data_IF_462865611022
#
_entry.id   IF_462865611022
#
_cell.length_a   1.000
_cell.length_b   1.000
_cell.length_c   1.000
_cell.angle_alpha   90.00
_cell.angle_beta   90.00
_cell.angle_gamma   90.00
#
_symmetry.space_group_name_H-M   'P 1'
#
loop_
_entity.id
_entity.type
_entity.pdbx_description
1 polymer ?
#
# COMPACT_ATOMS: atom_id res chain seq x y z
N UNK A 1 5.41 -6.98 -46.23
CA UNK A 1 4.77 -7.49 -45.08
C UNK A 1 5.82 -8.88 -44.43
N UNK A 2 6.51 -8.87 -43.72
CA UNK A 2 6.99 -10.00 -42.56
C UNK A 2 6.23 -10.89 -42.06
N UNK A 3 5.87 -12.16 -42.02
CA UNK A 3 4.96 -12.80 -41.44
C UNK A 3 6.68 -13.57 -40.63
N UNK A 4 6.00 -13.46 -38.73
CA UNK A 4 6.46 -14.41 -38.44
C UNK A 4 5.89 -15.48 -37.44
N UNK A 5 6.41 -16.69 -37.33
CA UNK A 5 5.82 -17.37 -36.89
C UNK A 5 5.95 -18.04 -35.44
N UNK A 6 5.66 -18.07 -34.58
CA UNK A 6 5.99 -18.50 -33.12
C UNK A 6 4.95 -19.74 -32.92
N UNK A 7 5.12 -20.98 -32.35
CA UNK A 7 4.42 -22.09 -32.55
C UNK A 7 3.16 -22.14 -33.16
N UNK A 8 3.39 -21.87 -34.45
CA UNK A 8 2.71 -21.70 -35.61
C UNK A 8 1.43 -20.88 -35.95
N UNK A 9 2.08 -19.98 -35.27
CA UNK A 9 1.23 -19.39 -35.60
C UNK A 9 1.30 -18.17 -36.06
N UNK A 10 1.11 -17.18 -36.94
CA UNK A 10 1.62 -16.08 -38.09
C UNK A 10 1.20 -14.84 -36.86
N UNK A 11 2.52 -14.64 -37.05
CA UNK A 11 2.74 -12.84 -36.16
C UNK A 11 2.85 -12.03 -37.43
N UNK A 12 2.16 -11.38 -37.70
CA UNK A 12 1.87 -10.29 -38.86
C UNK A 12 2.93 -9.08 -38.56
N UNK A 13 3.86 -8.63 -38.54
CA UNK A 13 4.72 -7.29 -38.18
C UNK A 13 4.46 -6.78 -38.93
N UNK A 14 3.44 -5.66 -38.89
CA UNK A 14 3.60 -4.20 -40.12
C UNK A 14 4.86 -3.81 -39.76
N UNK A 15 5.61 -3.58 -41.04
CA UNK A 15 6.87 -3.16 -41.55
C UNK A 15 7.71 -2.00 -40.66
N UNK A 16 6.63 -0.89 -39.77
CA UNK A 16 7.53 -0.01 -39.77
C UNK A 16 7.37 0.78 -38.09
N UNK A 17 6.58 -0.74 -36.85
CA UNK A 17 6.10 -0.21 -35.67
C UNK A 17 5.70 -0.77 -35.32
N UNK A 18 7.65 -1.33 -34.48
CA UNK A 18 7.21 -2.30 -33.48
C UNK A 18 7.32 -2.05 -31.98
N UNK A 19 7.79 -0.52 -31.72
CA UNK A 19 7.63 -0.29 -30.76
C UNK A 19 6.60 0.58 -30.44
N UNK A 20 5.28 0.24 -29.65
CA UNK A 20 3.96 0.60 -29.98
C UNK A 20 3.67 0.81 -28.59
N UNK A 21 2.32 1.57 -28.34
CA UNK A 21 1.95 1.80 -27.02
C UNK A 21 2.08 0.41 -26.30
N UNK A 22 1.67 -0.41 -26.38
CA UNK A 22 1.90 -1.50 -25.58
C UNK A 22 3.10 -1.98 -24.49
N UNK A 23 4.26 -1.83 -25.57
CA UNK A 23 5.11 -2.41 -25.93
C UNK A 23 6.05 -1.39 -24.82
N UNK A 24 6.19 -0.38 -25.28
CA UNK A 24 6.32 0.88 -24.68
C UNK A 24 5.91 1.42 -22.91
N UNK A 25 4.50 0.97 -22.47
CA UNK A 25 3.55 0.92 -21.29
C UNK A 25 4.70 0.05 -20.80
N UNK A 26 4.67 -1.02 -21.38
CA UNK A 26 5.37 -2.29 -20.65
C UNK A 26 6.48 -2.31 -20.03
N UNK A 27 7.47 -1.83 -21.13
CA UNK A 27 8.86 -1.47 -20.49
C UNK A 27 8.65 -0.42 -19.69
N UNK A 28 7.87 0.43 -19.53
CA UNK A 28 7.74 1.46 -18.38
C UNK A 28 7.88 1.32 -17.27
N UNK A 29 6.66 0.84 -17.20
CA UNK A 29 5.59 0.04 -15.78
C UNK A 29 6.52 -1.05 -15.36
N UNK A 30 7.59 -1.86 -16.00
CA UNK A 30 8.92 -3.09 -15.43
C UNK A 30 10.44 -2.08 -15.16
N UNK A 31 10.38 -0.65 -15.46
CA UNK A 31 11.06 0.14 -14.95
C UNK A 31 12.90 -0.22 -16.04
N UNK A 32 12.34 -1.39 -17.16
CA UNK A 32 12.97 -1.05 -18.25
C UNK A 32 13.81 -0.01 -19.01
N UNK A 33 15.17 0.21 -18.55
CA UNK A 33 15.77 1.57 -19.70
C UNK A 33 15.91 1.28 -21.25
N UNK A 34 15.52 2.23 -22.19
CA UNK A 34 15.75 2.38 -23.46
C UNK A 34 16.80 1.16 -24.02
N UNK A 35 17.80 0.82 -23.50
CA UNK A 35 18.46 -0.02 -24.00
C UNK A 35 18.21 -1.47 -24.09
N UNK A 36 17.87 -1.73 -22.53
CA UNK A 36 17.56 -3.30 -22.29
C UNK A 36 16.36 -3.57 -23.63
N UNK A 37 14.89 -2.49 -23.30
CA UNK A 37 13.78 -2.51 -23.99
C UNK A 37 13.94 -2.84 -25.75
N UNK A 38 15.05 -2.08 -26.63
CA UNK A 38 15.38 -2.39 -27.71
C UNK A 38 16.26 -3.75 -27.59
N UNK A 39 16.80 -4.14 -26.65
CA UNK A 39 17.73 -5.56 -26.87
C UNK A 39 16.76 -6.48 -26.71
N UNK A 40 15.82 -6.30 -26.10
CA UNK A 40 14.90 -7.86 -25.83
C UNK A 40 14.13 -7.90 -27.28
N UNK A 41 13.43 -6.58 -27.63
CA UNK A 41 12.65 -6.65 -28.79
C UNK A 41 13.62 -7.02 -30.09
N UNK A 42 14.71 -6.97 -30.22
CA UNK A 42 15.55 -7.30 -31.37
C UNK A 42 15.78 -8.37 -31.25
N UNK A 43 15.90 -9.40 -29.77
CA UNK A 43 16.24 -10.40 -29.22
C UNK A 43 15.38 -11.65 -30.00
N UNK A 44 13.71 -10.89 -29.42
CA UNK A 44 12.89 -11.48 -29.61
C UNK A 44 12.65 -11.64 -31.12
N UNK A 45 13.02 -10.82 -32.05
CA UNK A 45 12.74 -10.74 -33.52
C UNK A 45 13.60 -11.45 -33.99
N UNK A 46 14.83 -11.52 -33.75
CA UNK A 46 16.32 -12.53 -33.89
C UNK A 46 15.63 -13.89 -33.88
N UNK A 47 15.27 -14.76 -32.62
CA UNK A 47 14.73 -15.84 -32.26
C UNK A 47 13.72 -16.59 -32.80
N UNK A 48 12.59 -15.43 -33.20
CA UNK A 48 11.79 -15.69 -34.31
C UNK A 48 12.25 -15.72 -35.96
N UNK A 49 13.19 -15.52 -36.23
CA UNK A 49 14.17 -15.93 -37.65
C UNK A 49 13.39 -14.64 -38.63
N UNK A 50 13.05 -13.75 -37.69
CA UNK A 50 13.45 -12.09 -38.56
C UNK A 50 14.69 -11.31 -38.87
N UNK A 51 15.12 -10.71 -39.67
CA UNK A 51 15.77 -10.37 -39.55
C UNK A 51 16.23 -8.88 -38.92
N UNK A 52 16.70 -8.11 -38.36
CA UNK A 52 16.70 -7.20 -37.24
C UNK A 52 16.92 -5.82 -37.95
N UNK A 53 17.48 -6.12 -39.04
CA UNK A 53 18.31 -4.84 -40.26
C UNK A 53 16.88 -4.45 -40.84
N UNK A 54 15.98 -5.53 -41.10
CA UNK A 54 14.47 -4.68 -41.49
C UNK A 54 13.35 -3.82 -40.50
N UNK A 55 13.69 -3.59 -39.74
CA UNK A 55 13.12 -3.00 -38.41
C UNK A 55 13.44 -2.08 -37.80
N UNK A 56 13.30 -0.87 -37.93
CA UNK A 56 13.46 0.65 -36.97
C UNK A 56 13.71 0.47 -35.36
N UNK A 57 14.70 -0.50 -35.29
CA UNK A 57 15.17 -0.84 -33.97
C UNK A 57 16.36 -0.31 -33.66
N UNK A 58 15.85 1.16 -32.47
CA UNK A 58 17.17 1.88 -32.15
C UNK A 58 17.04 2.04 -30.91
N UNK A 59 17.86 2.57 -30.21
CA UNK A 59 16.87 3.49 -28.74
C UNK A 59 16.42 4.17 -28.99
N UNK A 60 17.21 5.18 -30.28
CA UNK A 60 16.19 6.78 -30.45
C UNK A 60 14.96 6.67 -30.44
N UNK A 61 14.83 5.64 -31.54
CA UNK A 61 13.38 4.85 -31.89
C UNK A 61 12.75 4.64 -30.74
N UNK A 62 12.90 3.96 -29.91
CA UNK A 62 12.25 3.54 -28.97
C UNK A 62 12.14 4.83 -27.55
N UNK A 63 13.33 5.43 -27.31
CA UNK A 63 13.13 6.67 -26.65
C UNK A 63 11.89 7.37 -27.30
N UNK A 64 11.94 7.79 -28.17
CA UNK A 64 10.60 8.79 -28.79
C UNK A 64 9.67 8.13 -29.10
N UNK A 65 9.22 6.76 -28.70
CA UNK A 65 7.76 6.56 -28.79
C UNK A 65 7.46 6.24 -27.40
N UNK A 66 8.18 5.53 -26.25
CA UNK A 66 8.05 5.84 -24.97
C UNK A 66 7.52 7.37 -24.71
N UNK A 67 8.77 8.39 -25.54
CA UNK A 67 8.33 9.68 -25.02
C UNK A 67 6.47 10.18 -25.54
N UNK A 68 6.47 9.85 -26.80
CA UNK A 68 4.96 10.13 -27.32
C UNK A 68 3.82 9.31 -26.55
N UNK A 69 4.14 8.43 -26.13
CA UNK A 69 3.23 7.44 -25.44
C UNK A 69 2.57 7.87 -24.19
N UNK A 70 4.02 8.37 -23.69
CA UNK A 70 3.54 8.71 -22.04
C UNK A 70 2.87 9.74 -22.51
N UNK A 71 3.22 10.72 -23.25
CA UNK A 71 2.60 12.69 -23.06
C UNK A 71 1.37 12.07 -23.49
N UNK A 72 0.89 11.18 -24.72
CA UNK A 72 -0.54 10.94 -25.04
C UNK A 72 -1.53 10.15 -23.81
N UNK A 73 -0.69 9.67 -23.26
CA UNK A 73 -1.53 9.08 -22.17
C UNK A 73 -1.56 9.74 -20.97
N UNK A 74 -1.07 10.59 -20.48
CA UNK A 74 -0.83 11.84 -19.63
C UNK A 74 -2.24 12.99 -19.73
N UNK A 75 -2.13 12.52 -21.69
CA UNK A 75 -3.46 14.19 -21.94
C UNK A 75 -4.37 13.25 -21.47
N UNK A 76 -4.73 12.36 -22.15
CA UNK A 76 -5.79 10.83 -22.02
C UNK A 76 -5.77 11.15 -20.47
N UNK A 77 -5.45 10.56 -19.63
CA UNK A 77 -6.07 10.51 -18.12
C UNK A 77 -6.08 11.78 -17.54
N UNK A 78 -5.69 13.21 -17.84
CA UNK A 78 -6.19 14.34 -17.52
C UNK A 78 -7.19 14.95 -17.89
N UNK A 79 -7.84 14.46 -19.61
CA UNK A 79 -8.79 14.38 -19.52
C UNK A 79 -10.10 13.61 -18.92
N UNK A 80 -10.00 12.46 -18.75
CA UNK A 80 -10.58 11.79 -17.91
C UNK A 80 -10.76 12.09 -16.70
N UNK A 81 -9.72 12.58 -15.75
CA UNK A 81 -9.89 13.12 -14.77
C UNK A 81 -10.82 14.56 -14.81
N UNK A 82 -10.04 15.69 -15.57
CA UNK A 82 -11.19 16.76 -15.64
C UNK A 82 -12.78 16.69 -16.12
N UNK A 83 -12.89 15.24 -17.31
CA UNK A 83 -14.71 14.96 -17.21
C UNK A 83 -15.30 14.59 -15.81
N UNK A 84 -14.48 13.51 -15.47
CA UNK A 84 -15.03 12.97 -13.60
C UNK A 84 -15.65 13.61 -13.19
N UNK A 85 -14.15 15.28 -12.90
CA UNK A 85 -14.80 16.10 -11.56
C UNK A 85 -15.99 17.34 -12.47
N UNK A 86 -15.91 17.52 -13.73
CA UNK A 86 -17.00 17.83 -14.16
C UNK A 86 -18.39 17.56 -14.06
N UNK A 87 -18.70 16.12 -14.46
CA UNK A 87 -19.75 15.70 -14.28
C UNK A 87 -20.41 15.23 -12.86
N UNK A 88 -19.48 14.74 -11.97
CA UNK A 88 -19.97 14.54 -10.13
C UNK A 88 -20.19 15.66 -9.57
N UNK A 89 -21.59 15.41 -8.67
CA UNK A 89 -21.70 16.37 -7.87
C UNK A 89 -21.38 16.36 -6.47
N UNK A 90 -19.83 15.22 -6.11
CA UNK A 90 -19.46 14.98 -4.88
C UNK A 90 -18.49 15.54 -5.14
N UNK A 91 -18.22 15.58 -3.52
CA UNK A 91 -16.45 16.78 -3.51
C UNK A 91 -15.35 16.06 -3.46
N UNK A 92 -14.67 16.67 -4.14
CA UNK A 92 -13.01 15.93 -4.13
C UNK A 92 -12.61 15.79 -2.97
N UNK A 93 -12.13 14.42 -2.66
CA UNK A 93 -11.37 14.22 -1.24
C UNK A 93 -9.78 14.15 -1.86
N UNK A 94 -8.71 14.90 -1.09
CA UNK A 94 -7.16 14.64 -1.80
C UNK A 94 -6.96 13.87 -1.12
N UNK A 95 -6.31 12.57 -1.56
CA UNK A 95 -5.24 11.70 -0.69
C UNK A 95 -3.76 12.30 -0.93
N UNK A 96 -2.83 12.02 0.22
CA UNK A 96 -1.24 12.07 -0.05
C UNK A 96 -0.74 11.44 0.87
N UNK A 97 0.23 10.63 0.59
CA UNK A 97 1.09 10.29 1.34
C UNK A 97 2.79 10.11 1.11
N UNK A 98 3.75 10.40 2.17
CA UNK A 98 4.98 10.99 1.56
C UNK A 98 5.99 9.15 1.64
N UNK A 99 6.73 8.87 0.67
CA UNK A 99 7.63 7.54 1.06
C UNK A 99 9.19 7.85 0.48
N UNK A 100 9.49 7.95 1.16
CA UNK A 100 11.47 7.44 0.44
C UNK A 100 11.40 5.84 0.24
N UNK A 101 11.93 6.17 -1.26
CA UNK A 101 11.94 5.12 -2.85
C UNK A 101 13.65 5.03 -2.59
N UNK A 102 13.34 3.69 -3.02
CA UNK A 102 15.24 3.53 -3.59
C UNK A 102 14.86 3.79 -5.19
N UNK A 103 15.90 4.47 -5.75
CA UNK A 103 16.36 4.39 -6.84
C UNK A 103 17.26 3.91 -7.33
N UNK A 104 17.91 3.47 -8.74
CA UNK A 104 18.85 2.85 -9.22
C UNK A 104 19.01 3.93 -10.11
N UNK A 105 20.32 5.18 -10.29
CA UNK A 105 20.49 5.31 -11.54
C UNK A 105 21.83 5.62 -11.47
N UNK A 106 22.33 4.77 -12.95
CA UNK A 106 23.73 4.48 -13.04
C UNK A 106 24.39 3.48 -12.82
N UNK A 107 23.81 2.85 -11.53
CA UNK A 107 24.26 1.51 -10.89
C UNK A 107 24.42 2.04 -9.43
N UNK A 108 23.96 3.35 -9.03
CA UNK A 108 24.06 3.72 -7.26
C UNK A 108 22.80 4.14 -7.36
N UNK A 109 22.24 3.39 -5.64
CA UNK A 109 20.91 3.55 -5.07
C UNK A 109 21.19 4.96 -4.30
N UNK A 110 19.99 5.74 -5.05
CA UNK A 110 19.36 6.62 -4.10
C UNK A 110 18.35 6.74 -3.61
N UNK A 111 18.28 7.17 -2.42
CA UNK A 111 17.36 7.49 -1.39
C UNK A 111 16.23 8.92 -1.84
N UNK A 112 14.91 8.51 -2.47
CA UNK A 112 14.16 10.05 -2.74
C UNK A 112 13.13 9.29 -2.02
N UNK A 113 12.61 11.00 -2.08
CA UNK A 113 11.38 11.24 -0.83
C UNK A 113 10.32 11.73 -2.11
N UNK A 114 9.21 10.59 -2.79
CA UNK A 114 8.27 10.89 -3.43
C UNK A 114 6.95 10.97 -2.50
N UNK A 115 5.88 11.80 -3.24
CA UNK A 115 4.89 12.21 -2.41
C UNK A 115 3.56 11.47 -3.46
N UNK A 116 3.23 10.69 -3.48
CA UNK A 116 1.72 10.34 -3.84
C UNK A 116 0.71 11.08 -3.37
N UNK A 117 -0.15 11.51 -4.83
CA UNK A 117 -0.80 12.54 -4.78
C UNK A 117 -2.28 11.63 -5.44
N UNK A 118 -3.18 11.70 -4.69
CA UNK A 118 -4.78 10.91 -5.65
C UNK A 118 -5.75 11.57 -4.76
N UNK A 119 -6.54 11.72 -5.85
CA UNK A 119 -7.83 11.82 -5.26
C UNK A 119 -8.91 10.84 -5.56
N UNK A 120 -10.36 11.13 -4.59
CA UNK A 120 -11.48 10.42 -4.68
C UNK A 120 -12.17 11.12 -4.92
N UNK A 121 -13.10 10.62 -5.76
CA UNK A 121 -14.48 11.48 -6.35
C UNK A 121 -15.68 10.07 -6.83
N UNK A 122 -16.94 10.37 -6.12
CA UNK A 122 -17.98 9.39 -6.50
C UNK A 122 -17.39 8.20 -6.40
N UNK A 123 -16.57 8.07 -5.51
CA UNK A 123 -16.28 6.20 -5.14
C UNK A 123 -14.88 5.88 -6.05
N UNK A 124 -14.59 6.68 -7.22
CA UNK A 124 -13.56 6.29 -7.82
C UNK A 124 -12.18 6.87 -7.39
N UNK A 125 -11.46 6.54 -7.50
CA UNK A 125 -9.43 6.83 -7.24
C UNK A 125 -8.64 7.26 -8.28
N UNK A 126 -8.66 8.29 -8.31
CA UNK A 126 -7.24 9.01 -9.50
C UNK A 126 -6.55 9.14 -8.77
N UNK A 127 -4.78 8.63 -9.50
CA UNK A 127 -3.29 8.95 -9.24
C UNK A 127 -2.95 10.57 -9.75
N UNK A 128 -3.27 11.52 -9.30
CA UNK A 128 -2.90 12.84 -10.13
C UNK A 128 -1.04 13.12 -10.09
N UNK A 129 -0.48 11.88 -9.58
CA UNK A 129 1.40 11.29 -9.83
C UNK A 129 1.99 11.49 -8.41
N UNK A 130 3.32 11.09 -8.69
CA UNK A 130 4.51 10.95 -7.69
C UNK A 130 5.35 11.77 -7.29
N UNK A 131 5.11 12.95 -7.82
CA UNK A 131 6.54 13.86 -7.51
C UNK A 131 7.63 13.46 -6.31
N UNK A 132 9.00 14.08 -7.01
CA UNK A 132 10.14 14.00 -5.70
C UNK A 132 10.02 15.28 -5.21
N UNK A 133 10.45 14.84 -3.91
CA UNK A 133 10.38 16.49 -3.03
C UNK A 133 11.79 16.76 -2.57
N UNK A 134 12.38 17.76 -3.01
CA UNK A 134 13.63 18.30 -2.61
C UNK A 134 13.80 17.96 -0.95
N UNK A 135 12.50 18.24 -0.65
CA UNK A 135 12.87 18.41 1.43
C UNK A 135 11.47 17.77 2.23
N UNK A 136 10.56 16.79 2.66
CA UNK A 136 9.50 16.23 3.37
C UNK A 136 9.38 17.58 4.17
N UNK A 137 9.16 18.73 4.16
CA UNK A 137 8.44 20.01 4.75
C UNK A 137 7.39 19.90 4.61
N UNK A 138 6.40 20.76 5.50
CA UNK A 138 4.96 20.63 5.07
C UNK A 138 4.83 21.62 4.42
N UNK A 139 5.68 22.75 4.12
CA UNK A 139 5.65 24.17 2.74
C UNK A 139 6.20 22.66 1.43
N UNK A 140 6.91 21.83 1.18
CA UNK A 140 7.77 21.54 -0.22
C UNK A 140 6.39 20.75 -0.27
N UNK A 141 5.57 20.05 0.63
CA UNK A 141 4.26 18.92 0.07
C UNK A 141 3.36 19.62 -0.18
N UNK A 142 2.80 20.89 0.52
CA UNK A 142 2.15 21.63 -0.05
C UNK A 142 2.19 22.37 -1.38
N UNK A 143 3.07 23.25 -1.36
CA UNK A 143 3.41 23.68 -2.88
C UNK A 143 3.47 22.81 -3.59
N UNK A 144 4.12 21.03 -3.88
CA UNK A 144 3.78 20.43 -4.43
C UNK A 144 2.11 20.03 -4.88
N UNK A 145 1.53 19.64 -3.81
CA UNK A 145 0.11 18.91 -4.31
C UNK A 145 -1.11 19.92 -4.92
N UNK A 146 -0.62 21.91 -4.30
CA UNK A 146 -1.04 23.23 -5.25
C UNK A 146 -0.95 22.87 -6.74
N UNK A 147 0.46 22.74 -7.07
CA UNK A 147 0.46 22.35 -8.78
C UNK A 147 -0.06 21.34 -9.46
N UNK A 148 -0.07 20.06 -8.43
CA UNK A 148 -0.85 18.74 -9.36
C UNK A 148 -2.13 19.42 -8.84
N UNK A 149 -3.03 20.01 -8.42
CA UNK A 149 -4.09 20.68 -8.53
C UNK A 149 -4.22 21.50 -9.61
N UNK A 150 -3.99 22.29 -10.01
CA UNK A 150 -3.95 23.36 -10.78
C UNK A 150 -3.61 22.54 -12.02
N UNK A 151 -2.38 21.40 -12.26
CA UNK A 151 -2.73 21.14 -13.26
C UNK A 151 -3.81 20.35 -14.00
N UNK A 152 -4.36 19.88 -13.22
CA UNK A 152 -5.68 19.08 -13.52
C UNK A 152 -7.13 20.22 -13.39
N UNK A 153 -6.64 21.17 -12.67
CA UNK A 153 -8.13 22.56 -12.65
C UNK A 153 -8.86 21.41 -11.70
N UNK A 154 -8.34 21.59 -10.88
CA UNK A 154 -9.26 20.95 -9.75
C UNK A 154 -8.90 21.55 -8.54
N UNK A 155 -8.46 22.70 -8.21
CA UNK A 155 -7.89 22.94 -7.12
C UNK A 155 -8.73 24.06 -6.05
N UNK A 156 -9.95 24.80 -6.49
CA UNK A 156 -11.15 25.08 -5.93
C UNK A 156 -12.19 24.29 -5.54
N UNK A 157 -11.77 22.81 -6.30
CA UNK A 157 -13.00 21.98 -6.25
C UNK A 157 -13.20 21.00 -4.83
N UNK A 158 -11.72 21.63 -4.04
CA UNK A 158 -11.06 20.13 -3.29
C UNK A 158 -11.74 21.21 -1.71
N UNK A 159 -12.32 19.95 -1.40
CA UNK A 159 -12.94 20.20 0.10
C UNK A 159 -12.77 19.19 1.24
N UNK A 160 -12.07 18.01 1.17
CA UNK A 160 -11.68 17.04 2.28
C UNK A 160 -9.89 16.62 1.86
N UNK A 161 -9.52 16.48 3.06
CA UNK A 161 -8.18 15.57 3.02
C UNK A 161 -8.11 14.58 3.58
N UNK A 162 -7.44 13.66 2.94
CA UNK A 162 -6.93 12.07 3.98
C UNK A 162 -5.02 11.93 3.70
N UNK A 163 -4.83 12.20 5.25
CA UNK A 163 -3.55 11.91 5.19
C UNK A 163 -3.07 11.30 6.35
N UNK A 164 -2.05 10.67 6.82
CA UNK A 164 -1.52 10.22 8.05
C UNK A 164 -1.19 11.18 9.19
N UNK A 165 -1.15 10.73 10.73
CA UNK A 165 -1.35 11.41 11.38
C UNK A 165 0.42 11.74 12.21
N UNK A 166 1.21 12.15 11.14
CA UNK A 166 2.40 12.91 11.17
C UNK A 166 2.20 14.13 11.48
N UNK A 167 3.49 14.62 12.14
CA UNK A 167 3.30 16.06 12.66
C UNK A 167 3.39 17.30 11.74
N UNK A 168 3.99 16.33 10.39
CA UNK A 168 4.50 17.34 8.46
C UNK A 168 3.04 17.64 8.76
N UNK A 169 2.20 16.80 8.40
CA UNK A 169 0.71 17.06 7.89
C UNK A 169 -0.17 17.96 9.18
N UNK A 170 -0.29 17.44 10.24
CA UNK A 170 -1.34 17.45 11.24
C UNK A 170 -0.79 19.04 12.02
N UNK A 171 0.28 19.39 12.15
CA UNK A 171 1.06 20.35 12.97
C UNK A 171 -0.25 21.73 12.77
N UNK A 172 -0.38 22.13 13.87
CA UNK A 172 -1.79 23.37 13.61
C UNK A 172 -0.89 24.81 13.19
N UNK A 173 0.35 24.61 13.13
CA UNK A 173 1.09 25.90 12.19
C UNK A 173 1.85 25.71 11.05
N UNK A 174 2.34 24.88 10.84
CA UNK A 174 3.18 24.39 9.92
C UNK A 174 2.52 23.18 9.23
N UNK A 175 2.24 22.81 9.26
CA UNK A 175 1.10 21.35 8.39
C UNK A 175 0.94 21.59 7.31
N UNK A 176 1.03 20.35 6.56
CA UNK A 176 0.16 20.41 5.17
C UNK A 176 -1.03 20.89 5.31
N UNK A 177 -1.77 20.50 6.00
CA UNK A 177 -3.50 20.41 5.87
C UNK A 177 -3.66 21.63 6.32
N UNK A 178 -3.25 22.29 7.43
CA UNK A 178 -3.82 24.02 7.26
C UNK A 178 -2.88 25.07 6.25
N UNK A 179 -1.95 24.80 5.90
CA UNK A 179 -1.25 25.42 5.28
C UNK A 179 -1.94 25.01 3.77
N UNK A 180 -2.74 24.11 3.17
CA UNK A 180 -3.89 23.94 2.03
C UNK A 180 -5.16 24.82 2.44
N UNK A 181 -5.34 25.02 3.47
CA UNK A 181 -6.61 25.61 3.82
C UNK A 181 -6.45 26.86 3.94
N UNK A 182 -5.18 27.76 4.23
CA UNK A 182 -4.88 28.92 4.09
C UNK A 182 -5.10 29.64 2.78
N UNK A 183 -4.13 28.69 1.79
CA UNK A 183 -3.99 29.01 0.62
C UNK A 183 -5.32 28.66 -0.30
N UNK A 184 -6.55 28.20 -0.07
CA UNK A 184 -7.77 27.78 -0.19
C UNK A 184 -8.54 28.93 -0.14
N UNK A 185 -8.35 29.37 1.20
CA UNK A 185 -8.85 30.68 2.29
C UNK A 185 -10.13 30.12 2.57
N UNK A 186 -10.22 29.03 2.73
CA UNK A 186 -11.67 28.18 3.49
C UNK A 186 -11.15 26.92 4.21
N UNK A 187 -12.10 26.61 5.10
CA UNK A 187 -11.60 25.30 5.79
C UNK A 187 -12.23 24.21 4.92
N UNK A 188 -10.80 23.27 5.58
CA UNK A 188 -10.75 21.55 4.38
C UNK A 188 -11.55 20.65 6.03
N UNK A 189 -12.40 19.54 5.32
CA UNK A 189 -12.49 18.59 5.97
C UNK A 189 -11.32 17.90 6.18
N UNK A 190 -11.03 17.66 7.42
CA UNK A 190 -9.58 16.81 7.58
C UNK A 190 -10.09 15.36 8.04
N UNK A 191 -9.28 14.50 7.26
CA UNK A 191 -10.08 13.37 7.90
C UNK A 191 -8.58 12.37 7.49
N UNK A 192 -8.23 12.16 9.18
CA UNK A 192 -7.13 11.39 9.48
C UNK A 192 -6.88 9.83 9.19
N UNK A 193 -5.97 9.26 8.60
CA UNK A 193 -5.87 7.82 8.16
C UNK A 193 -6.32 6.76 9.72
N UNK A 194 -7.32 6.07 9.49
CA UNK A 194 -7.62 5.32 10.60
C UNK A 194 -6.85 4.22 10.63
N UNK A 195 -6.14 3.96 9.63
CA UNK A 195 -5.04 2.70 10.11
C UNK A 195 -3.62 3.29 10.96
N UNK A 196 -3.49 4.47 10.69
CA UNK A 196 -2.22 5.20 11.06
C UNK A 196 -2.98 5.35 12.40
N UNK A 197 -4.20 5.92 12.72
CA UNK A 197 -4.91 6.11 14.39
C UNK A 197 -4.69 4.78 15.00
N UNK A 198 -5.26 3.56 14.25
CA UNK A 198 -4.99 2.66 15.26
C UNK A 198 -3.75 1.76 15.69
N UNK A 199 -2.45 2.18 14.49
CA UNK A 199 -1.16 1.92 14.94
C UNK A 199 -0.35 1.92 15.60
N UNK A 200 -1.21 3.83 16.02
CA UNK A 200 -0.55 4.74 17.39
C UNK A 200 -1.12 4.32 18.32
N UNK A 201 -2.45 3.31 18.63
CA UNK A 201 -2.75 2.94 19.94
C UNK A 201 -2.22 1.87 20.32
N UNK A 202 -2.16 0.79 19.11
CA UNK A 202 -0.91 -0.14 19.91
C UNK A 202 0.20 0.22 20.02
N UNK A 203 0.92 1.18 19.35
CA UNK A 203 2.44 1.77 19.65
C UNK A 203 2.06 2.19 21.07
N UNK A 204 0.92 3.16 21.84
CA UNK A 204 0.68 3.48 23.00
C UNK A 204 0.77 2.28 23.63
N UNK A 205 0.16 1.66 23.85
CA UNK A 205 0.07 0.08 24.68
C UNK A 205 1.22 -0.80 24.77
N UNK A 206 1.92 -0.54 23.51
CA UNK A 206 3.53 -0.72 23.85
C UNK A 206 4.29 -0.38 24.55
N UNK A 207 4.43 0.92 24.19
CA UNK A 207 5.41 1.95 25.43
C UNK A 207 5.32 1.63 26.49
N UNK A 208 4.10 1.60 27.42
CA UNK A 208 4.25 1.00 28.58
C UNK A 208 4.54 0.01 29.35
N UNK A 209 5.07 -1.09 28.06
CA UNK A 209 6.08 -1.87 28.60
C UNK A 209 7.55 -1.41 27.90
N UNK A 210 8.09 -1.47 29.33
CA UNK A 210 9.40 -0.82 29.80
C UNK A 210 10.80 -1.78 28.46
N UNK A 211 10.04 -2.65 28.03
CA UNK A 211 11.24 -3.64 27.19
C UNK A 211 11.31 -2.50 25.68
N UNK A 212 12.83 -2.48 25.48
CA UNK A 212 13.37 -2.20 24.44
C UNK A 212 12.02 -0.60 22.98
N UNK A 213 12.84 0.40 23.12
CA UNK A 213 12.18 0.87 22.20
C UNK A 213 12.28 0.05 20.39
N UNK A 214 11.54 -0.77 19.96
CA UNK A 214 10.75 -1.36 18.77
C UNK A 214 10.71 -0.23 17.89
N UNK A 215 11.55 0.20 16.93
CA UNK A 215 11.29 1.39 16.12
C UNK A 215 12.14 0.23 14.80
N UNK A 216 11.01 -0.38 14.20
CA UNK A 216 11.40 -1.32 12.60
C UNK A 216 10.37 -2.24 12.60
N UNK A 217 11.14 -2.85 11.64
CA UNK A 217 10.23 -4.04 11.24
C UNK A 217 11.22 -5.76 12.09
N UNK A 218 12.27 -5.37 12.90
CA UNK A 218 12.63 -6.25 13.62
C UNK A 218 12.92 -5.87 15.07
N UNK A 219 11.70 -6.31 15.65
CA UNK A 219 11.13 -6.47 16.77
C UNK A 219 11.57 -7.78 17.25
N UNK A 220 12.51 -7.34 18.74
CA UNK A 220 12.96 -8.96 19.39
C UNK A 220 11.91 -9.78 19.51
N UNK A 221 10.99 -9.35 20.08
CA UNK A 221 9.98 -9.95 20.89
C UNK A 221 9.37 -10.90 19.92
N UNK A 222 8.54 -9.88 18.81
CA UNK A 222 8.22 -10.74 17.71
C UNK A 222 9.23 -11.69 16.89
N UNK A 223 10.25 -11.25 16.90
CA UNK A 223 11.71 -12.47 16.41
C UNK A 223 11.16 -13.87 17.38
N UNK A 224 11.07 -13.85 18.80
CA UNK A 224 10.82 -14.97 19.48
C UNK A 224 9.91 -16.10 18.74
N UNK A 225 8.87 -15.48 18.45
CA UNK A 225 7.61 -16.07 17.44
C UNK A 225 7.63 -16.33 16.77
N UNK A 226 8.79 -16.14 15.56
CA UNK A 226 9.19 -16.35 14.35
C UNK A 226 10.10 -17.61 14.50
N UNK A 227 11.20 -17.62 15.10
CA UNK A 227 12.46 -18.81 15.57
C UNK A 227 11.53 -19.77 15.95
N UNK A 228 10.81 -19.57 16.48
CA UNK A 228 9.53 -21.31 17.19
C UNK A 228 8.90 -21.89 15.91
N UNK A 229 8.44 -20.85 15.21
CA UNK A 229 7.18 -21.10 14.30
C UNK A 229 6.94 -22.58 13.79
N UNK A 230 8.70 -22.51 13.24
CA UNK A 230 8.45 -24.23 12.60
C UNK A 230 8.63 -25.39 13.40
N UNK A 231 9.03 -25.13 14.52
CA UNK A 231 8.53 -26.18 15.83
C UNK A 231 7.32 -26.53 16.44
N UNK A 232 6.38 -25.56 16.19
CA UNK A 232 4.96 -25.39 16.45
C UNK A 232 4.22 -26.09 15.89
N UNK A 233 3.70 -27.47 16.46
CA UNK A 233 2.84 -28.42 15.75
C UNK A 233 1.48 -27.75 15.89
N UNK A 234 1.21 -27.39 14.96
CA UNK A 234 -0.22 -26.62 14.47
C UNK A 234 -1.65 -27.60 14.74
N UNK A 235 -1.07 -28.77 15.03
CA UNK A 235 -2.00 -29.92 14.90
C UNK A 235 -2.64 -30.23 16.77
N UNK A 236 -1.61 -30.00 17.54
CA UNK A 236 -1.61 -30.48 19.10
C UNK A 236 -1.57 -29.26 19.73
N UNK A 237 -1.76 -27.90 19.23
CA UNK A 237 -1.70 -26.86 20.09
C UNK A 237 -2.82 -26.55 21.03
N UNK A 238 -2.73 -26.44 22.31
CA UNK A 238 -3.81 -25.95 23.09
C UNK A 238 -3.62 -24.49 23.27
N UNK A 239 -4.31 -23.66 22.55
CA UNK A 239 -4.45 -22.44 22.46
C UNK A 239 -5.24 -21.50 23.72
N UNK A 240 -4.03 -20.29 24.12
CA UNK A 240 -4.45 -19.67 25.21
C UNK A 240 -5.93 -18.86 24.80
N UNK A 241 -6.55 -18.49 25.87
CA UNK A 241 -7.87 -17.78 25.62
C UNK A 241 -8.26 -17.07 26.57
N UNK A 242 -8.79 -15.95 26.70
CA UNK A 242 -9.33 -14.69 27.50
C UNK A 242 -10.76 -15.34 27.77
N UNK A 243 -10.88 -15.62 29.11
CA UNK A 243 -11.91 -15.77 30.14
C UNK A 243 -12.41 -14.48 30.12
N UNK A 244 -13.74 -13.71 29.19
CA UNK A 244 -14.05 -12.70 29.48
C UNK A 244 -14.46 -12.30 30.48
N UNK A 245 -15.62 -13.45 31.31
CA UNK A 245 -16.05 -13.38 32.88
C UNK A 245 -14.79 -12.98 33.95
N UNK A 246 -13.62 -14.06 33.79
CA UNK A 246 -12.59 -13.48 34.88
C UNK A 246 -11.98 -11.83 34.80
N UNK A 247 -12.29 -10.85 33.65
CA UNK A 247 -12.30 -9.37 33.36
C UNK A 247 -13.32 -8.78 34.80
N UNK A 248 -12.33 -8.14 35.69
CA UNK A 248 -12.68 -7.19 37.08
C UNK A 248 -13.64 -5.85 36.14
N UNK A 249 -13.16 -5.62 35.37
CA UNK A 249 -13.95 -4.36 34.67
C UNK A 249 -14.62 -4.58 33.98
N UNK A 250 -15.58 -3.90 34.03
CA UNK A 250 -16.91 -4.81 33.91
C UNK A 250 -17.24 -3.51 31.81
N UNK A 251 -16.72 -2.48 31.96
CA UNK A 251 -16.44 -2.09 30.66
C UNK A 251 -15.74 -2.72 29.53
N UNK A 252 -14.55 -3.21 30.03
CA UNK A 252 -13.76 -4.49 29.32
C UNK A 252 -14.51 -5.22 29.05
N UNK A 253 -15.28 -6.04 29.83
CA UNK A 253 -16.07 -6.90 29.31
C UNK A 253 -17.45 -6.54 28.26
N UNK A 254 -17.89 -5.51 28.51
CA UNK A 254 -18.94 -5.42 27.47
C UNK A 254 -17.85 -5.28 26.21
N UNK A 255 -16.80 -4.63 26.42
CA UNK A 255 -15.65 -4.37 24.67
C UNK A 255 -15.79 -5.29 24.33
N UNK A 256 -15.22 -6.60 25.05
CA UNK A 256 -15.01 -7.52 24.55
C UNK A 256 -16.01 -8.92 23.95
N UNK A 257 -16.98 -8.49 24.54
CA UNK A 257 -17.96 -9.54 24.01
C UNK A 257 -18.50 -8.70 22.67
N UNK A 258 -18.52 -7.51 22.47
CA UNK A 258 -18.85 -6.85 21.14
C UNK A 258 -18.25 -6.96 20.27
N UNK A 259 -16.58 -6.73 20.56
CA UNK A 259 -15.76 -6.93 19.65
C UNK A 259 -15.92 -8.78 18.93
N UNK A 260 -16.07 -9.67 20.06
CA UNK A 260 -16.07 -10.98 19.72
C UNK A 260 -17.42 -11.07 18.42
N UNK A 261 -18.80 -10.58 19.05
CA UNK A 261 -19.60 -10.53 18.06
C UNK A 261 -19.85 -10.10 16.91
N UNK A 262 -19.03 -8.59 16.81
CA UNK A 262 -18.36 -7.87 15.61
C UNK A 262 -17.68 -9.14 14.38
N UNK A 263 -16.50 -9.74 14.99
CA UNK A 263 -15.44 -10.70 14.04
C UNK A 263 -16.36 -11.90 13.75
N UNK A 264 -17.49 -12.45 14.40
CA UNK A 264 -17.59 -13.92 14.19
C UNK A 264 -18.59 -13.12 12.97
N UNK A 265 -19.51 -11.99 13.25
CA UNK A 265 -20.56 -11.25 11.64
C UNK A 265 -19.87 -11.21 10.54
N UNK A 266 -18.63 -10.67 10.84
CA UNK A 266 -17.75 -10.28 9.79
C UNK A 266 -17.14 -11.78 8.85
N UNK A 267 -16.91 -12.67 9.53
CA UNK A 267 -16.32 -14.07 9.26
C UNK A 267 -17.43 -14.78 8.44
N UNK A 268 -18.69 -14.66 9.09
CA UNK A 268 -20.13 -15.31 8.67
C UNK A 268 -20.18 -14.29 7.65
N UNK A 269 -20.34 -13.29 6.97
CA UNK A 269 -20.41 -12.39 6.20
C UNK A 269 -19.31 -12.68 5.15
N UNK A 270 -18.33 -13.16 5.71
CA UNK A 270 -17.24 -13.37 4.46
C UNK A 270 -17.44 -14.82 4.10
N UNK A 271 -18.16 -15.96 4.59
CA UNK A 271 -18.38 -17.04 4.05
C UNK A 271 -19.64 -17.08 2.90
N UNK A 272 -20.30 -15.91 2.88
CA UNK A 272 -21.42 -16.25 2.17
C UNK A 272 -21.24 -14.94 1.43
N UNK A 273 -19.93 -14.11 1.46
CA UNK A 273 -20.38 -13.23 0.25
C UNK A 273 -18.96 -13.75 -0.43
N UNK A 274 -18.97 -14.35 -1.46
CA UNK A 274 -17.49 -14.08 -2.28
C UNK A 274 -16.19 -13.18 -2.62
N UNK A 275 -16.69 -12.17 -1.87
CA UNK A 275 -15.85 -10.86 -2.28
C UNK A 275 -14.54 -10.76 -1.51
N UNK A 276 -13.74 -10.39 -2.57
CA UNK A 276 -12.40 -10.45 -1.00
C UNK A 276 -12.31 -9.51 -0.27
N UNK A 277 -12.15 -9.84 0.94
CA UNK A 277 -11.71 -8.65 2.23
C UNK A 277 -10.07 -8.94 1.98
N UNK A 278 -9.51 -7.92 2.68
CA UNK A 278 -7.75 -7.87 2.73
C UNK A 278 -7.67 -8.92 3.65
N UNK A 279 -6.36 -9.91 3.31
CA UNK A 279 -5.84 -11.29 3.93
C UNK A 279 -5.39 -10.58 5.61
N UNK A 280 -5.14 -9.56 5.62
CA UNK A 280 -4.58 -8.64 7.23
C UNK A 280 -6.05 -8.31 8.10
N UNK A 281 -7.16 -8.14 7.29
CA UNK A 281 -7.99 -7.88 7.78
C UNK A 281 -9.03 -8.84 8.68
N UNK A 282 -8.88 -10.21 7.39
CA UNK A 282 -9.66 -11.92 7.62
C UNK A 282 -8.59 -12.19 8.91
N UNK A 283 -7.31 -12.33 9.07
CA UNK A 283 -6.50 -12.24 10.02
C UNK A 283 -6.88 -11.85 10.82
N UNK A 284 -6.93 -10.27 11.28
CA UNK A 284 -7.01 -10.04 12.78
C UNK A 284 -8.18 -10.53 13.43
N UNK A 285 -9.38 -10.75 12.47
CA UNK A 285 -11.12 -10.91 12.76
C UNK A 285 -10.71 -12.61 13.50
N UNK A 286 -10.05 -13.36 12.68
CA UNK A 286 -10.10 -14.45 12.58
C UNK A 286 -9.58 -14.81 14.40
N UNK A 287 -8.13 -13.86 14.45
CA UNK A 287 -7.13 -14.51 15.26
C UNK A 287 -8.10 -13.77 17.01
N UNK A 288 -9.03 -12.44 16.70
CA UNK A 288 -9.69 -12.37 18.02
C UNK A 288 -10.51 -12.99 18.19
N UNK A 289 -11.36 -13.52 17.27
CA UNK A 289 -12.41 -14.78 17.30
C UNK A 289 -11.47 -15.63 18.67
N UNK A 290 -10.44 -16.19 17.99
CA UNK A 290 -9.58 -17.62 18.55
C UNK A 290 -9.36 -17.20 20.50
N UNK A 291 -9.29 -15.78 20.12
CA UNK A 291 -8.38 -15.43 21.85
C UNK A 291 -9.61 -14.97 22.59
N UNK A 292 -10.81 -14.85 22.03
CA UNK A 292 -11.89 -14.28 22.82
C UNK A 292 -13.17 -15.75 23.18
N UNK A 293 -13.09 -16.40 21.99
CA UNK A 293 -14.20 -17.77 22.28
C UNK A 293 -13.36 -19.09 22.24
N UNK A 294 -12.02 -18.97 22.19
CA UNK A 294 -11.46 -20.47 22.27
C UNK A 294 -11.97 -21.22 20.86
N UNK A 295 -12.22 -20.73 19.71
CA UNK A 295 -12.73 -21.27 18.86
C UNK A 295 -11.23 -21.43 17.80
N UNK A 296 -10.92 -23.08 18.13
CA UNK A 296 -9.63 -23.52 17.44
C UNK A 296 -10.13 -23.88 15.35
N UNK A 297 -11.23 -23.56 15.04
CA UNK A 297 -11.29 -23.95 13.86
C UNK A 297 -10.85 -23.09 12.50
N UNK A 298 -10.18 -21.95 13.23
CA UNK A 298 -9.15 -21.31 12.18
C UNK A 298 -7.52 -21.67 12.57
N UNK A 299 -6.94 -22.17 11.47
CA UNK A 299 -5.51 -21.96 11.18
C UNK A 299 -4.33 -20.65 11.41
N UNK A 300 -3.89 -20.92 12.68
CA UNK A 300 -2.56 -20.09 12.42
C UNK A 300 -1.82 -19.37 11.09
N UNK A 301 -2.01 -18.57 10.83
CA UNK A 301 -1.13 -18.49 9.56
C UNK A 301 0.54 -18.20 10.37
N UNK A 302 1.25 -18.41 9.13
CA UNK A 302 2.90 -18.21 9.55
C UNK A 302 3.01 -16.37 9.44
N UNK A 303 3.42 -15.89 11.08
CA UNK A 303 4.06 -14.57 11.32
C UNK A 303 4.56 -13.81 9.38
N UNK A 304 3.75 -13.20 9.32
CA UNK A 304 4.73 -11.70 8.13
C UNK A 304 5.19 -11.13 8.58
N UNK A 305 5.90 -10.34 7.77
CA UNK A 305 6.71 -9.02 7.53
C UNK A 305 5.62 -7.58 8.99
N UNK A 306 6.43 -7.03 9.90
CA UNK A 306 5.80 -5.85 10.48
C UNK A 306 6.19 -4.69 9.80
N UNK A 307 5.09 -4.40 8.92
CA UNK A 307 5.65 -3.23 7.75
C UNK A 307 4.00 -2.77 8.09
N UNK A 308 4.14 -1.42 7.92
CA UNK A 308 3.06 -0.16 8.12
C UNK A 308 1.85 -0.33 6.88
N UNK A 309 2.10 -0.86 5.40
CA UNK A 309 1.10 -1.12 5.01
C UNK A 309 0.26 -2.73 5.26
N UNK A 310 0.38 -3.08 6.51
CA UNK A 310 0.09 -4.30 6.35
C UNK A 310 -0.61 -3.80 7.82
N UNK A 311 -2.03 -3.89 7.75
CA UNK A 311 -3.21 -3.01 9.00
C UNK A 311 -2.87 -3.74 10.01
N UNK A 312 -2.57 -3.13 10.97
CA UNK A 312 -2.58 -3.66 12.30
C UNK A 312 -1.42 -5.06 12.67
N UNK A 313 -0.31 -4.66 12.18
CA UNK A 313 0.99 -5.66 11.90
C UNK A 313 0.84 -6.35 13.23
N UNK A 314 0.91 -5.66 13.99
CA UNK A 314 1.85 -5.49 16.26
C UNK A 314 0.85 -5.98 16.64
N UNK A 315 -0.67 -5.58 16.40
CA UNK A 315 -1.47 -6.17 17.25
C UNK A 315 -2.12 -7.66 16.51
N UNK A 316 -1.42 -7.86 15.26
CA UNK A 316 -1.50 -9.41 14.48
C UNK A 316 -0.66 -10.32 15.26
N UNK A 317 0.68 -9.61 15.65
CA UNK A 317 1.66 -10.32 16.81
C UNK A 317 1.20 -10.72 17.83
N UNK A 318 0.74 -9.82 18.42
CA UNK A 318 0.26 -10.00 19.96
C UNK A 318 -0.96 -10.89 19.94
N UNK A 319 -1.71 -11.22 19.34
CA UNK A 319 -2.85 -11.78 19.23
C UNK A 319 -2.01 -13.28 19.04
N UNK A 320 -1.07 -13.54 17.86
CA UNK A 320 -0.59 -15.06 18.02
C UNK A 320 0.45 -15.35 19.17
N UNK A 321 1.41 -14.34 19.63
CA UNK A 321 2.03 -14.36 20.90
C UNK A 321 1.00 -14.83 22.30
N UNK A 322 -0.23 -14.50 22.36
CA UNK A 322 -1.12 -14.27 23.67
C UNK A 322 -1.64 -15.95 23.28
N UNK A 323 -2.17 -16.53 22.09
CA UNK A 323 -2.32 -17.24 21.92
C UNK A 323 -1.54 -18.39 22.07
N UNK A 324 -0.13 -18.53 21.80
CA UNK A 324 0.58 -19.71 21.47
C UNK A 324 1.69 -19.30 23.10
N UNK A 325 1.54 -18.14 23.92
CA UNK A 325 1.81 -17.87 25.27
C UNK A 325 2.90 -19.01 25.82
N UNK A 326 2.63 -20.20 25.46
CA UNK A 326 3.33 -21.52 26.58
C UNK A 326 3.80 -22.35 25.65
N UNK A 327 3.83 -22.38 24.29
CA UNK A 327 4.58 -22.46 23.36
C UNK A 327 5.87 -21.60 22.76
N UNK A 328 6.02 -20.86 23.23
CA UNK A 328 7.59 -20.22 23.08
C UNK A 328 8.21 -20.10 24.37
N UNK A 329 9.14 -20.98 24.70
CA UNK A 329 9.88 -21.90 25.50
C UNK A 329 10.84 -20.32 26.14
N UNK A 330 10.97 -19.35 24.69
CA UNK A 330 11.96 -18.49 25.23
C UNK A 330 11.34 -17.02 25.19
N UNK A 331 10.03 -17.07 25.89
CA UNK A 331 9.61 -15.50 26.75
C UNK A 331 9.91 -15.65 28.02
N UNK A 332 10.26 -14.67 28.43
CA UNK A 332 10.65 -14.11 29.90
C UNK A 332 9.32 -14.43 30.77
N UNK A 333 9.31 -14.33 32.22
CA UNK A 333 7.94 -14.58 32.82
C UNK A 333 7.33 -12.91 33.12
N UNK A 334 8.52 -11.99 32.31
CA UNK A 334 8.28 -10.09 31.91
C UNK A 334 7.08 -10.38 30.94
N UNK A 335 7.88 -11.04 30.00
CA UNK A 335 7.00 -10.80 28.79
C UNK A 335 5.80 -11.65 28.39
N UNK A 336 5.54 -12.54 29.39
CA UNK A 336 4.37 -13.52 29.90
C UNK A 336 3.02 -12.57 30.75
N UNK A 337 3.29 -11.68 31.11
CA UNK A 337 2.65 -11.11 31.94
C UNK A 337 2.51 -9.54 31.07
#
# INVERSE_FOLDING_TARGET
MVTIYINNLPLLFCYQKIFRKKTALTAIGEGLSVRQHTAIVASVIANSGGDVTNFAISSSTAFRVAEEVVTKEGENIKKHITELVKSSSFPIILHFDGKIVKEFTNGIEHQLDRLAVSIRIDGQSELLGVPHLNSCTGETQKNTIIKLLHQFDIFDKLQECVFDTSSVNTSSKKGVCIRLAAELNRPLLLLACRHHIYERHIIHCWNIYPSSKTNGPDNPLFKKLKDVWNSIDQNSIVLNKVKIEDISDSWLQVQFKEALSFSQNIIRMKTMKKDGCRSDYLELVELTTMVLSGDEQYKLRKPGPVHHARFMAKGIYFLKMYLLIDNISSLTDFEKK
#
